data_IF_970562754940
#
_entry.id   IF_970562754940
#
_cell.length_a   1.000
_cell.length_b   1.000
_cell.length_c   1.000
_cell.angle_alpha   90.00
_cell.angle_beta   90.00
_cell.angle_gamma   90.00
#
_symmetry.space_group_name_H-M   'P 1'
#
loop_
_entity.id
_entity.type
_entity.pdbx_description
1 polymer ?
#
# COMPACT_ATOMS: atom_id res chain seq x y z
N UNK A 1 5.17 -2.20 44.62
CA UNK A 1 4.57 -0.81 43.61
C UNK A 1 4.80 -1.30 41.80
N UNK A 2 3.77 -1.61 41.75
CA UNK A 2 3.70 -2.21 40.33
C UNK A 2 4.00 -0.90 39.43
N UNK A 3 5.24 -0.80 38.66
CA UNK A 3 5.37 -0.14 37.49
C UNK A 3 4.68 0.15 36.51
N UNK A 4 3.59 0.71 36.82
CA UNK A 4 3.09 0.85 35.06
C UNK A 4 3.98 1.12 34.30
N UNK A 5 4.21 0.19 33.26
CA UNK A 5 5.25 0.57 31.93
C UNK A 5 4.54 1.22 31.25
N UNK A 6 4.89 2.41 30.61
CA UNK A 6 4.83 3.35 29.58
C UNK A 6 4.38 2.35 28.16
N UNK A 7 3.27 1.85 28.20
CA UNK A 7 3.19 1.54 26.52
C UNK A 7 2.11 0.15 26.77
N UNK A 8 1.73 -0.36 27.77
CA UNK A 8 1.01 -1.41 27.88
C UNK A 8 -0.53 -1.23 27.59
N UNK A 9 -0.88 -0.34 27.74
CA UNK A 9 -2.36 -0.08 27.23
C UNK A 9 -2.41 0.33 25.86
N UNK A 10 -1.42 0.81 25.13
CA UNK A 10 -0.89 1.29 23.82
C UNK A 10 -1.10 -0.35 23.07
N UNK A 11 -0.13 -1.26 23.16
CA UNK A 11 -0.19 -2.50 23.36
C UNK A 11 -1.15 -3.46 23.26
N UNK A 12 -1.97 -3.48 23.92
CA UNK A 12 -3.04 -4.20 24.41
C UNK A 12 -4.41 -3.51 23.32
N UNK A 13 -4.19 -2.10 23.17
CA UNK A 13 -5.18 -1.78 22.02
C UNK A 13 -4.37 -2.21 20.53
N UNK A 14 -3.20 -2.11 20.31
CA UNK A 14 -2.97 -2.54 19.00
C UNK A 14 -3.30 -3.76 18.69
N UNK A 15 -2.74 -4.72 19.68
CA UNK A 15 -3.58 -6.31 19.52
C UNK A 15 -4.72 -6.44 19.71
N UNK A 16 -5.80 -6.03 19.86
CA UNK A 16 -7.14 -6.18 19.58
C UNK A 16 -7.64 -5.75 18.47
N UNK A 17 -6.94 -4.57 17.53
CA UNK A 17 -7.15 -4.09 16.10
C UNK A 17 -6.78 -5.08 14.99
N UNK A 18 -5.61 -5.55 15.79
CA UNK A 18 -5.22 -6.49 15.04
C UNK A 18 -6.38 -8.06 14.27
N UNK A 19 -5.99 -8.31 15.80
CA UNK A 19 -6.88 -9.43 15.79
C UNK A 19 -8.58 -9.46 15.31
N UNK A 20 -9.19 -7.80 15.34
CA UNK A 20 -10.05 -7.54 14.82
C UNK A 20 -9.93 -7.70 13.15
N UNK A 21 -9.41 -7.08 12.65
CA UNK A 21 -8.68 -7.33 11.15
C UNK A 21 -8.30 -8.62 10.48
N UNK A 22 -7.53 -9.23 11.65
CA UNK A 22 -7.25 -10.66 11.31
C UNK A 22 -8.46 -11.81 11.36
N UNK A 23 -8.98 -11.81 12.20
CA UNK A 23 -9.96 -12.94 12.70
C UNK A 23 -11.60 -12.39 12.97
N UNK A 24 -12.19 -11.35 12.16
CA UNK A 24 -13.14 -10.90 12.27
C UNK A 24 -13.42 -10.66 11.02
N UNK A 25 -12.10 -9.45 10.16
CA UNK A 25 -12.88 -9.07 8.63
C UNK A 25 -11.98 -10.00 7.83
N UNK A 26 -10.88 -10.60 8.41
CA UNK A 26 -10.44 -11.54 7.43
C UNK A 26 -9.25 -11.25 6.48
N UNK A 27 -8.48 -9.88 6.90
CA UNK A 27 -7.30 -9.52 6.37
C UNK A 27 -6.57 -10.14 6.70
N UNK A 28 -5.43 -10.29 5.87
CA UNK A 28 -4.15 -10.62 5.85
C UNK A 28 -3.39 -10.06 6.78
N UNK A 29 -2.47 -10.44 8.13
CA UNK A 29 -1.99 -10.20 8.95
C UNK A 29 -0.31 -9.87 8.18
N UNK A 30 0.59 -9.26 7.82
CA UNK A 30 2.00 -9.82 7.07
C UNK A 30 2.93 -9.50 8.00
N UNK A 31 2.18 -8.82 9.63
CA UNK A 31 3.83 -8.76 10.15
C UNK A 31 4.19 -7.69 10.54
N UNK A 32 4.84 -7.88 11.63
CA UNK A 32 6.24 -6.26 11.95
C UNK A 32 7.04 -5.67 11.06
N UNK A 33 7.06 -4.82 10.10
CA UNK A 33 7.90 -4.44 9.13
C UNK A 33 9.06 -3.52 9.43
N UNK A 34 9.01 -2.82 10.73
CA UNK A 34 9.83 -1.81 11.65
C UNK A 34 11.08 -1.83 10.90
N UNK A 35 11.50 -3.13 11.26
CA UNK A 35 13.43 -3.52 10.91
C UNK A 35 13.43 -4.11 9.99
N UNK A 36 12.36 -4.22 8.77
CA UNK A 36 12.22 -4.77 7.69
C UNK A 36 13.49 -4.06 6.86
N UNK A 37 14.53 -5.04 5.64
CA UNK A 37 15.54 -4.17 5.30
C UNK A 37 14.58 -4.02 3.65
N UNK A 38 14.77 -3.06 3.03
CA UNK A 38 14.36 -2.32 2.07
C UNK A 38 12.97 -1.99 2.13
N UNK A 39 12.61 -1.88 3.57
CA UNK A 39 10.90 -0.92 4.03
C UNK A 39 10.70 0.46 2.67
N UNK A 40 9.43 -0.16 2.40
CA UNK A 40 8.92 0.78 1.25
C UNK A 40 7.66 1.27 1.34
N UNK A 41 7.28 2.73 1.67
CA UNK A 41 5.67 2.67 0.79
C UNK A 41 5.00 2.23 0.17
N UNK A 42 5.74 2.01 -0.91
CA UNK A 42 4.98 0.95 -1.81
C UNK A 42 5.75 -0.57 -1.98
N UNK A 43 4.91 -1.20 -2.25
CA UNK A 43 5.28 -2.88 -1.91
C UNK A 43 4.98 -3.39 -3.33
N UNK A 44 5.69 -3.69 -4.69
CA UNK A 44 5.50 -3.65 -5.10
C UNK A 44 5.30 -5.24 -5.72
N UNK A 45 5.94 -6.14 -4.63
CA UNK A 45 5.65 -7.53 -5.12
C UNK A 45 3.68 -7.96 -4.59
N UNK A 46 2.99 -7.30 -4.01
CA UNK A 46 1.77 -7.42 -3.64
C UNK A 46 0.68 -6.31 -4.46
N UNK A 47 1.57 -5.20 -5.29
CA UNK A 47 1.05 -5.00 -5.89
C UNK A 47 0.65 -5.11 -7.43
N UNK A 48 1.73 -5.99 -7.42
CA UNK A 48 1.96 -6.76 -9.10
C UNK A 48 1.04 -7.80 -8.72
N UNK A 49 1.19 -8.48 -7.74
CA UNK A 49 0.27 -9.50 -7.49
C UNK A 49 -1.13 -9.66 -7.79
N UNK A 50 -1.67 -8.43 -6.95
CA UNK A 50 -2.63 -7.59 -7.10
C UNK A 50 -3.45 -6.93 -7.84
N UNK A 51 -2.62 -6.63 -9.38
CA UNK A 51 -3.30 -5.95 -10.38
C UNK A 51 -2.50 -7.23 -11.87
N UNK A 52 -1.99 -8.64 -11.16
CA UNK A 52 -1.89 -9.66 -12.42
C UNK A 52 -3.63 -9.99 -11.77
N UNK A 53 -3.96 -10.67 -11.09
CA UNK A 53 -5.83 -11.24 -10.42
C UNK A 53 -6.10 -10.18 -11.02
N UNK A 54 -5.99 -8.67 -11.08
CA UNK A 54 -7.20 -8.57 -12.00
C UNK A 54 -7.13 -8.52 -13.61
N UNK A 55 -6.26 -8.97 -13.59
CA UNK A 55 -6.18 -9.23 -15.23
C UNK A 55 -5.37 -8.16 -16.08
N UNK A 56 -4.49 -7.55 -15.66
CA UNK A 56 -3.71 -6.68 -16.19
C UNK A 56 -2.19 -7.29 -17.01
N UNK A 57 -1.82 -6.88 -18.24
CA UNK A 57 -0.28 -7.27 -18.34
C UNK A 57 0.70 -6.95 -18.01
N UNK A 58 1.75 -7.73 -17.72
CA UNK A 58 2.97 -7.11 -17.28
C UNK A 58 3.11 -5.52 -17.79
N UNK A 59 3.21 -5.03 -18.90
CA UNK A 59 3.85 -4.27 -19.55
C UNK A 59 2.79 -2.67 -19.00
N UNK A 60 1.62 -2.91 -18.35
CA UNK A 60 0.64 -1.81 -17.99
C UNK A 60 0.61 -2.33 -16.51
N UNK A 61 1.14 -2.88 -15.68
CA UNK A 61 1.53 -3.01 -14.33
C UNK A 61 2.79 -2.47 -14.10
N UNK A 62 3.79 -2.53 -14.94
CA UNK A 62 4.73 -1.84 -14.63
C UNK A 62 5.19 -0.44 -14.84
N UNK A 63 4.42 0.10 -16.49
CA UNK A 63 4.35 1.24 -15.81
C UNK A 63 3.21 1.91 -15.13
N UNK A 64 2.42 1.55 -14.40
CA UNK A 64 1.26 2.07 -13.48
C UNK A 64 2.35 1.81 -12.44
N UNK A 65 3.31 1.29 -11.79
CA UNK A 65 3.75 1.20 -10.45
C UNK A 65 4.96 2.22 -10.68
N UNK A 66 5.81 2.73 -11.93
CA UNK A 66 6.75 3.26 -12.00
C UNK A 66 5.92 4.78 -11.95
N UNK A 67 4.40 5.05 -12.31
CA UNK A 67 4.15 6.69 -12.34
C UNK A 67 3.97 6.06 -10.94
N UNK A 68 2.87 5.40 -10.43
CA UNK A 68 3.02 5.58 -8.88
C UNK A 68 4.13 6.06 -8.03
N UNK A 69 5.05 4.79 -8.02
CA UNK A 69 6.93 4.85 -7.66
C UNK A 69 7.55 6.64 -7.54
N UNK A 70 6.81 7.37 -8.70
CA UNK A 70 7.70 8.57 -9.66
C UNK A 70 6.89 9.43 -8.57
N UNK A 71 5.94 9.81 -8.22
CA UNK A 71 4.42 10.59 -7.57
C UNK A 71 5.02 10.53 -6.36
N UNK A 72 5.56 9.31 -5.59
CA UNK A 72 5.82 9.17 -4.24
C UNK A 72 7.28 9.61 -3.52
N UNK A 73 8.20 9.26 -4.65
CA UNK A 73 9.72 10.32 -4.54
C UNK A 73 10.29 11.18 -5.06
N UNK A 74 8.96 11.82 -5.24
CA UNK A 74 9.54 13.28 -6.22
C UNK A 74 10.08 14.60 -5.42
N UNK A 75 11.69 14.39 -5.69
CA UNK A 75 12.22 15.39 -4.43
C UNK A 75 12.05 16.46 -4.23
N UNK A 76 11.64 17.31 -5.01
CA UNK A 76 11.38 18.47 -5.19
C UNK A 76 9.58 18.89 -4.48
N UNK A 77 8.32 18.04 -4.59
CA UNK A 77 7.55 18.43 -3.71
C UNK A 77 7.54 18.06 -2.29
N UNK A 78 6.61 18.93 -1.69
CA UNK A 78 5.89 18.70 -0.32
C UNK A 78 5.64 17.69 0.23
N UNK A 79 5.54 16.77 1.69
CA UNK A 79 5.01 15.79 1.58
C UNK A 79 3.44 15.52 1.28
N UNK A 80 2.86 17.30 1.02
CA UNK A 80 1.28 17.21 0.78
C UNK A 80 1.39 16.70 -0.58
N UNK A 81 2.13 17.52 -1.69
CA UNK A 81 1.74 17.45 -2.83
C UNK A 81 1.87 16.20 -3.21
N UNK A 82 3.16 15.08 -2.74
CA UNK A 82 3.20 13.93 -2.79
C UNK A 82 2.35 13.10 -2.86
N UNK A 83 1.60 13.13 -1.48
CA UNK A 83 0.45 12.38 -1.24
C UNK A 83 -0.80 12.86 -1.70
N UNK A 84 -1.02 14.22 -1.86
CA UNK A 84 -2.45 13.99 -2.85
C UNK A 84 -2.81 13.98 -4.47
N UNK A 85 -1.24 13.91 -4.94
CA UNK A 85 -0.59 13.00 -5.88
C UNK A 85 -0.88 11.56 -6.95
N UNK A 86 -0.30 11.03 -5.31
CA UNK A 86 -0.93 9.69 -4.89
C UNK A 86 -2.30 9.04 -4.71
N UNK A 87 -2.78 10.26 -4.04
CA UNK A 87 -4.16 9.98 -3.61
C UNK A 87 -4.87 9.97 -5.00
N UNK A 88 -4.80 11.19 -5.84
CA UNK A 88 -5.34 10.98 -7.32
C UNK A 88 -5.21 9.93 -7.96
N UNK A 89 -3.85 9.79 -8.36
CA UNK A 89 -3.87 8.25 -8.43
C UNK A 89 -4.52 6.69 -8.15
N UNK A 90 -4.39 6.61 -6.77
CA UNK A 90 -5.40 5.72 -5.91
C UNK A 90 -6.94 5.96 -6.34
N UNK A 91 -7.45 6.97 -5.89
CA UNK A 91 -9.16 7.11 -6.32
C UNK A 91 -9.28 7.51 -7.86
N UNK A 92 -8.65 7.59 -8.77
CA UNK A 92 -9.02 8.08 -10.34
C UNK A 92 -8.56 7.16 -11.05
N UNK A 93 -7.54 6.80 -10.40
CA UNK A 93 -6.77 5.21 -11.47
C UNK A 93 -5.74 5.63 -12.05
N UNK A 94 -4.91 4.97 -12.47
CA UNK A 94 -3.56 5.57 -13.22
C UNK A 94 -3.52 5.30 -14.74
N UNK A 95 -3.76 6.22 -15.51
CA UNK A 95 -3.61 6.85 -16.97
C UNK A 95 -2.52 5.99 -17.61
N UNK A 96 -2.85 4.52 -18.37
CA UNK A 96 -1.38 3.85 -19.08
C UNK A 96 -2.05 3.72 -20.55
N UNK A 97 -0.89 3.83 -21.29
CA UNK A 97 -0.87 3.42 -22.63
C UNK A 97 -0.28 2.31 -22.93
N UNK A 98 -1.26 1.79 -23.42
CA UNK A 98 -0.69 -0.11 -24.04
C UNK A 98 0.16 0.11 -25.38
N UNK A 99 1.24 -0.65 -25.26
CA UNK A 99 2.34 -0.54 -26.29
C UNK A 99 1.94 0.46 -28.18
N UNK A 100 2.71 0.47 -28.91
CA UNK A 100 2.41 1.66 -29.86
C UNK A 100 1.62 0.61 -30.68
N UNK A 101 0.95 -0.36 -30.84
CA UNK A 101 0.32 -1.02 -32.02
C UNK A 101 -1.25 -1.25 -31.81
N UNK A 102 -1.60 -0.53 -30.96
CA UNK A 102 -3.52 -0.52 -30.47
C UNK A 102 -3.57 1.31 -30.26
N UNK A 103 -4.62 1.21 -31.67
CA UNK A 103 -5.42 2.56 -31.22
C UNK A 103 -6.25 2.85 -30.00
N UNK A 104 -5.65 2.53 -28.69
CA UNK A 104 -6.47 2.29 -27.67
C UNK A 104 -6.21 3.59 -26.68
N UNK A 105 -7.93 3.49 -26.70
CA UNK A 105 -7.80 4.65 -25.21
C UNK A 105 -7.06 4.86 -23.99
N UNK A 106 -6.57 5.70 -23.29
CA UNK A 106 -5.79 5.53 -21.70
C UNK A 106 -6.62 4.50 -20.75
N UNK A 107 -6.09 3.48 -20.60
CA UNK A 107 -7.18 2.34 -19.29
C UNK A 107 -6.34 3.26 -17.81
N UNK A 108 -7.45 3.39 -17.31
CA UNK A 108 -7.56 3.45 -15.56
C UNK A 108 -7.57 1.69 -15.37
N UNK A 109 -6.22 2.04 -14.42
CA UNK A 109 -6.12 1.24 -13.25
C UNK A 109 -6.42 1.79 -11.59
N UNK A 110 -7.22 1.19 -11.37
CA UNK A 110 -7.62 0.76 -9.93
C UNK A 110 -6.78 0.37 -8.90
N UNK A 111 -6.28 1.35 -8.27
CA UNK A 111 -5.31 0.89 -7.06
C UNK A 111 -5.71 0.88 -5.60
N UNK A 112 -6.94 0.66 -5.41
CA UNK A 112 -7.34 0.64 -4.35
C UNK A 112 -7.73 -0.12 -3.38
N UNK A 113 -7.41 -1.86 -4.20
CA UNK A 113 -7.72 -2.96 -3.79
C UNK A 113 -6.62 -3.50 -2.98
N UNK A 114 -5.80 -3.27 -2.78
CA UNK A 114 -4.28 -3.91 -1.96
C UNK A 114 -4.46 -2.96 -0.41
N UNK A 115 -4.98 -1.54 -0.31
CA UNK A 115 -5.43 -1.10 1.15
C UNK A 115 -6.75 -1.99 1.61
N UNK A 116 -7.44 -2.62 1.08
CA UNK A 116 -8.88 -3.32 1.98
C UNK A 116 -8.38 -4.28 1.95
N UNK A 117 -7.41 -5.22 1.81
CA UNK A 117 -7.25 -6.50 2.38
C UNK A 117 -5.57 -7.35 3.60
N UNK A 118 -4.90 -5.86 3.83
CA UNK A 118 -3.44 -5.77 4.27
C UNK A 118 -3.31 -5.04 5.20
N UNK A 119 -2.97 -5.37 6.62
CA UNK A 119 -2.75 -4.00 7.89
C UNK A 119 -1.07 -4.45 8.35
N UNK A 120 -0.40 -3.65 8.13
CA UNK A 120 0.53 -3.63 9.25
C UNK A 120 0.14 -2.54 10.36
N UNK A 121 -0.42 -3.09 11.80
CA UNK A 121 0.27 -2.66 12.81
C UNK A 121 0.96 -2.87 13.53
N UNK A 122 2.38 -2.34 14.07
CA UNK A 122 2.83 -1.86 15.08
C UNK A 122 2.45 -2.85 15.89
N UNK A 123 3.22 -3.42 16.93
CA UNK A 123 2.82 -3.51 18.26
C UNK A 123 4.12 -3.50 19.44
N UNK A 124 4.00 -2.20 20.54
CA UNK A 124 5.33 -2.15 20.31
C UNK A 124 6.05 -3.11 21.56
N UNK A 125 6.70 -2.87 22.02
CA UNK A 125 7.44 -3.92 22.31
C UNK A 125 7.20 -4.23 23.99
N UNK A 126 7.29 -4.92 24.25
CA UNK A 126 7.30 -5.70 25.59
C UNK A 126 8.34 -4.83 26.88
#
# INVERSE_FOLDING_TARGET
MSRISVGQAEWETQRRVVNFFKDVLGYDYLGNWEYREGNSNIEEEYLTAFLERQGYSDEIIRKAIEKLKKSATHQHKSLYDKNREVYQLLRYGVDVKPGPFRANPFMSISLIGIIQKTITLQLPRK
#
